data_IF_056566769787
#
_entry.id   IF_056566769787
#
_cell.length_a   1.000
_cell.length_b   1.000
_cell.length_c   1.000
_cell.angle_alpha   90.00
_cell.angle_beta   90.00
_cell.angle_gamma   90.00
#
_symmetry.space_group_name_H-M   'P 1'
#
loop_
_entity.id
_entity.type
_entity.pdbx_description
1 polymer ?
#
# COMPACT_ATOMS: atom_id res chain seq x y z
N UNK A 1 -70.21 -14.35 3.12
CA UNK A 1 -69.06 -15.34 3.62
C UNK A 1 -68.28 -15.75 2.68
N UNK A 2 -67.67 -15.20 1.56
CA UNK A 2 -66.05 -15.61 2.34
C UNK A 2 -65.84 -17.02 1.26
N UNK A 3 -64.42 -16.89 0.84
CA UNK A 3 -63.00 -16.30 -0.16
C UNK A 3 -63.00 -17.10 -1.37
N UNK A 4 -62.62 -16.20 -2.55
CA UNK A 4 -62.32 -17.44 -2.94
C UNK A 4 -60.88 -16.74 -2.98
N UNK A 5 -59.68 -17.51 -2.92
CA UNK A 5 -58.26 -17.26 -3.41
C UNK A 5 -57.51 -16.96 -4.25
N UNK A 6 -56.63 -15.86 -3.90
CA UNK A 6 -56.13 -14.87 -5.04
C UNK A 6 -56.12 -15.52 -5.75
N UNK A 7 -55.56 -15.10 -7.31
CA UNK A 7 -54.34 -15.38 -8.30
C UNK A 7 -53.37 -14.52 -7.68
N UNK A 8 -51.87 -14.97 -8.35
CA UNK A 8 -51.26 -13.79 -8.99
C UNK A 8 -50.81 -14.38 -9.97
N UNK A 9 -51.07 -13.57 -11.60
CA UNK A 9 -50.53 -12.03 -11.72
C UNK A 9 -48.91 -12.55 -12.18
N UNK A 10 -49.00 -12.40 -13.42
CA UNK A 10 -47.70 -12.17 -14.05
C UNK A 10 -46.93 -11.39 -13.41
N UNK A 11 -45.76 -11.73 -13.61
CA UNK A 11 -44.84 -11.11 -12.59
C UNK A 11 -43.90 -10.40 -13.24
N UNK A 12 -44.00 -9.35 -14.04
CA UNK A 12 -43.35 -8.81 -14.87
C UNK A 12 -41.70 -8.76 -14.78
N UNK A 13 -40.64 -9.15 -16.07
CA UNK A 13 -39.60 -8.57 -15.65
C UNK A 13 -39.49 -6.83 -15.00
N UNK A 14 -39.01 -7.35 -13.86
CA UNK A 14 -39.23 -5.39 -13.63
C UNK A 14 -37.48 -5.60 -14.79
N UNK A 15 -37.50 -4.25 -15.28
CA UNK A 15 -36.75 -3.67 -15.73
C UNK A 15 -35.24 -3.24 -14.38
N UNK A 16 -34.44 -4.18 -14.70
CA UNK A 16 -33.08 -4.38 -13.12
C UNK A 16 -32.61 -2.62 -13.48
N UNK A 17 -32.67 -2.07 -12.16
CA UNK A 17 -31.79 -0.67 -12.31
C UNK A 17 -30.50 -1.23 -12.16
N UNK A 18 -30.13 0.34 -12.46
CA UNK A 18 -28.52 0.41 -12.58
C UNK A 18 -27.76 -0.23 -11.63
N UNK A 19 -28.43 -0.03 -10.65
CA UNK A 19 -27.80 -0.72 -9.28
C UNK A 19 -27.80 -2.14 -9.04
N UNK A 20 -29.14 -2.88 -9.23
CA UNK A 20 -28.36 -3.89 -9.49
C UNK A 20 -27.95 -4.93 -10.73
N UNK A 21 -27.93 -3.74 -12.02
CA UNK A 21 -27.28 -4.39 -13.00
C UNK A 21 -25.70 -4.87 -12.55
N UNK A 22 -25.15 -3.62 -11.96
CA UNK A 22 -23.49 -3.35 -11.65
C UNK A 22 -23.77 -4.68 -10.39
N UNK A 23 -24.66 -4.35 -9.40
CA UNK A 23 -24.24 -5.46 -8.31
C UNK A 23 -24.22 -7.04 -9.08
N UNK A 24 -25.25 -7.36 -9.84
CA UNK A 24 -25.08 -8.49 -10.63
C UNK A 24 -23.66 -8.75 -11.53
N UNK A 25 -23.39 -7.29 -12.54
CA UNK A 25 -21.75 -7.68 -13.03
C UNK A 25 -20.59 -8.21 -11.87
N UNK A 26 -20.82 -7.61 -10.78
CA UNK A 26 -19.49 -7.27 -9.37
C UNK A 26 -19.99 -8.48 -8.89
N UNK A 27 -21.24 -9.36 -8.74
CA UNK A 27 -20.82 -11.07 -8.30
C UNK A 27 -20.55 -11.58 -9.10
N UNK A 28 -21.04 -11.64 -10.61
CA UNK A 28 -20.56 -12.69 -11.62
C UNK A 28 -19.60 -12.07 -12.03
N UNK A 29 -18.71 -11.21 -11.94
CA UNK A 29 -17.60 -11.16 -12.95
C UNK A 29 -15.82 -11.55 -11.31
N UNK A 30 -14.77 -11.16 -12.04
CA UNK A 30 -14.09 -11.03 -11.07
C UNK A 30 -13.54 -9.83 -11.24
N UNK A 31 -14.17 -8.71 -11.15
CA UNK A 31 -13.77 -7.39 -11.42
C UNK A 31 -13.15 -6.44 -10.06
N UNK A 32 -13.99 -7.18 -9.31
CA UNK A 32 -13.69 -6.44 -7.53
C UNK A 32 -12.14 -7.04 -7.13
N UNK A 33 -11.86 -8.37 -7.62
CA UNK A 33 -10.67 -9.29 -7.17
C UNK A 33 -9.66 -8.50 -8.58
N UNK A 34 -9.82 -7.62 -9.45
CA UNK A 34 -8.49 -7.51 -10.68
C UNK A 34 -8.66 -6.21 -9.77
N UNK A 35 -9.44 -5.17 -9.12
CA UNK A 35 -9.60 -4.00 -8.76
C UNK A 35 -8.96 -3.92 -7.56
N UNK A 36 -8.27 -5.20 -7.17
CA UNK A 36 -7.79 -5.36 -5.54
C UNK A 36 -8.77 -4.99 -4.37
N UNK A 37 -10.09 -4.97 -4.69
CA UNK A 37 -11.01 -4.54 -3.93
C UNK A 37 -11.68 -5.57 -3.41
N UNK A 38 -11.19 -6.50 -3.67
CA UNK A 38 -11.60 -7.84 -2.61
C UNK A 38 -10.69 -9.24 -3.08
N UNK A 39 -10.29 -9.46 -1.79
CA UNK A 39 -9.03 -10.49 -1.70
C UNK A 39 -9.86 -11.97 -2.04
N UNK A 40 -8.84 -12.96 -2.52
CA UNK A 40 -9.14 -14.18 -2.76
C UNK A 40 -9.00 -14.75 -1.64
N UNK A 41 -10.14 -15.16 -0.53
CA UNK A 41 -10.15 -16.35 0.80
C UNK A 41 -11.20 -16.09 0.58
N UNK A 42 -12.03 -17.36 1.21
CA UNK A 42 -10.99 -19.14 0.95
C UNK A 42 -11.79 -20.07 0.51
N UNK A 43 -11.89 -20.55 -0.31
CA UNK A 43 -12.03 -22.04 -0.60
C UNK A 43 -11.19 -22.92 -0.10
N UNK A 44 -10.83 -23.14 0.55
CA UNK A 44 -9.93 -24.39 0.98
C UNK A 44 -8.21 -23.81 0.37
N UNK A 45 -7.56 -22.88 1.23
CA UNK A 45 -6.39 -22.56 1.08
C UNK A 45 -5.47 -23.93 1.47
N UNK A 46 -4.57 -24.69 0.56
CA UNK A 46 -4.09 -25.47 0.96
C UNK A 46 -3.12 -25.51 2.02
N UNK A 47 -1.93 -26.17 2.90
CA UNK A 47 -1.08 -25.68 3.62
C UNK A 47 0.45 -25.55 2.85
N UNK A 48 0.37 -25.47 1.76
CA UNK A 48 1.17 -25.31 0.80
C UNK A 48 1.45 -23.77 0.01
N UNK A 49 0.07 -23.07 -0.03
CA UNK A 49 -0.06 -22.12 -0.04
C UNK A 49 -0.02 -20.88 0.95
N UNK A 50 -0.17 -21.06 1.90
CA UNK A 50 0.51 -20.38 3.46
C UNK A 50 1.91 -20.49 3.51
N UNK A 51 2.26 -21.97 2.77
CA UNK A 51 3.61 -21.64 3.37
C UNK A 51 4.63 -20.95 1.95
N UNK A 52 4.09 -21.01 0.64
CA UNK A 52 4.32 -19.93 0.07
C UNK A 52 4.19 -18.86 -0.11
N UNK A 53 3.54 -18.05 0.61
CA UNK A 53 3.13 -16.30 1.20
C UNK A 53 4.60 -16.18 2.14
N UNK A 54 4.17 -17.46 3.10
CA UNK A 54 5.16 -17.04 4.06
C UNK A 54 6.87 -17.09 3.66
N UNK A 55 7.32 -18.00 2.77
CA UNK A 55 8.38 -17.48 1.79
C UNK A 55 8.38 -16.70 1.36
N UNK A 56 7.32 -15.80 0.52
CA UNK A 56 7.44 -14.35 0.00
C UNK A 56 7.56 -13.49 0.94
N UNK A 57 6.90 -13.56 2.04
CA UNK A 57 6.93 -11.99 3.11
C UNK A 57 8.23 -12.09 3.38
N UNK A 58 8.56 -13.48 3.78
CA UNK A 58 10.62 -13.63 4.74
C UNK A 58 11.54 -13.20 3.29
N UNK A 59 11.15 -13.17 2.31
CA UNK A 59 11.75 -12.86 1.24
C UNK A 59 11.88 -11.24 1.41
N UNK A 60 10.74 -10.45 1.09
CA UNK A 60 10.30 -8.99 1.06
C UNK A 60 11.22 -8.79 2.15
N UNK A 61 11.17 -8.95 3.44
CA UNK A 61 11.47 -8.51 5.00
C UNK A 61 12.98 -8.90 5.04
N UNK A 62 13.84 -9.75 4.32
CA UNK A 62 15.03 -9.59 3.73
C UNK A 62 15.50 -8.53 3.25
N UNK A 63 15.16 -8.72 1.80
CA UNK A 63 15.42 -7.61 1.25
C UNK A 63 14.80 -6.07 1.56
N UNK A 64 13.82 -5.72 2.59
CA UNK A 64 14.08 -4.72 3.31
C UNK A 64 15.23 -4.38 4.12
N UNK A 65 15.57 -5.48 5.03
CA UNK A 65 16.27 -5.27 6.15
C UNK A 65 17.68 -4.93 5.38
N UNK A 66 18.47 -5.44 4.46
CA UNK A 66 19.03 -5.43 3.57
C UNK A 66 19.03 -4.01 2.34
N UNK A 67 18.24 -3.57 2.14
CA UNK A 67 18.01 -2.04 1.81
C UNK A 67 18.13 -0.88 2.83
N UNK A 68 17.34 -1.06 3.84
CA UNK A 68 17.48 -0.54 4.82
C UNK A 68 19.27 -0.13 4.96
N UNK A 69 19.79 -1.43 5.70
CA UNK A 69 21.22 -1.58 6.19
C UNK A 69 22.16 -0.36 4.87
N UNK A 70 21.55 -0.59 3.92
CA UNK A 70 22.69 0.00 2.82
C UNK A 70 21.91 1.48 2.82
N UNK A 71 20.88 1.83 3.10
CA UNK A 71 20.82 3.05 3.22
C UNK A 71 21.36 3.81 4.61
N UNK A 72 21.65 2.85 5.36
CA UNK A 72 22.47 3.61 6.53
C UNK A 72 23.69 3.76 6.38
N UNK A 73 24.44 3.06 5.93
CA UNK A 73 25.42 3.38 5.37
C UNK A 73 26.07 4.32 4.49
N UNK A 74 25.30 4.52 3.66
CA UNK A 74 25.44 6.16 2.53
C UNK A 74 25.17 7.07 3.95
N UNK A 75 24.41 7.35 4.47
CA UNK A 75 23.95 8.24 5.03
C UNK A 75 25.16 8.65 6.43
N UNK A 76 25.81 7.47 6.82
CA UNK A 76 26.66 7.48 7.85
C UNK A 76 28.22 7.92 7.39
N UNK A 77 28.25 7.44 5.72
CA UNK A 77 29.29 8.12 4.70
C UNK A 77 29.02 9.37 4.56
N UNK A 78 27.92 9.69 4.64
CA UNK A 78 27.74 11.63 4.24
C UNK A 78 27.68 11.83 5.67
N UNK A 79 27.73 11.75 6.29
CA UNK A 79 27.51 12.15 7.65
C UNK A 79 29.08 12.78 8.04
N UNK A 80 30.03 12.26 8.38
CA UNK A 80 30.96 12.32 8.16
C UNK A 80 31.70 13.60 7.53
N UNK A 81 32.06 13.84 6.47
CA UNK A 81 31.90 14.57 5.19
C UNK A 81 31.24 15.99 5.74
N UNK A 82 30.21 15.91 6.06
CA UNK A 82 29.19 17.03 6.02
C UNK A 82 29.50 17.56 7.73
N UNK A 83 30.12 16.93 8.78
CA UNK A 83 30.40 17.56 9.74
C UNK A 83 31.96 18.45 9.34
N UNK A 84 32.86 17.52 8.97
CA UNK A 84 34.06 18.78 8.52
C UNK A 84 33.42 19.85 8.23
N UNK A 85 32.67 19.67 6.82
CA UNK A 85 32.70 21.02 6.02
C UNK A 85 31.68 21.98 6.99
N UNK A 86 31.22 21.77 7.97
CA UNK A 86 30.48 22.21 9.22
C UNK A 86 31.33 23.07 9.96
N UNK A 87 32.06 22.54 10.03
CA UNK A 87 33.43 23.20 11.05
C UNK A 87 34.34 24.54 10.01
N UNK A 88 34.79 23.70 8.91
CA UNK A 88 35.66 24.45 7.66
C UNK A 88 34.83 25.81 8.08
N UNK A 89 33.04 26.17 7.24
CA UNK A 89 32.66 27.35 7.18
C UNK A 89 32.55 28.06 8.56
N UNK A 90 32.23 27.06 9.45
CA UNK A 90 32.47 28.01 11.08
C UNK A 90 33.90 28.65 11.16
N UNK A 91 34.81 27.77 11.23
CA UNK A 91 36.39 28.55 11.36
C UNK A 91 36.40 29.35 10.62
N UNK A 92 35.87 29.69 8.71
CA UNK A 92 35.82 30.52 7.80
C UNK A 92 35.37 32.06 8.53
N UNK A 93 34.11 31.34 8.76
CA UNK A 93 33.02 32.73 9.80
C UNK A 93 33.62 33.61 10.28
N UNK A 94 34.29 32.65 11.62
CA UNK A 94 34.91 33.81 12.36
C UNK A 94 36.40 34.15 12.29
N UNK A 95 37.17 33.53 11.35
CA UNK A 95 38.42 34.67 10.67
C UNK A 95 37.76 35.34 9.89
N UNK A 96 36.50 35.38 9.12
CA UNK A 96 36.10 36.48 8.67
C UNK A 96 35.53 37.67 9.34
N UNK A 97 35.11 37.38 10.40
CA UNK A 97 34.36 38.30 11.76
C UNK A 97 35.43 39.16 12.55
N UNK A 98 36.62 38.28 12.64
CA UNK A 98 37.91 39.01 13.53
C UNK A 98 38.64 39.41 12.10
N UNK A 99 38.36 39.47 10.74
CA UNK A 99 39.08 40.75 10.18
C UNK A 99 38.57 41.55 9.73
N UNK A 100 36.76 41.73 9.40
CA UNK A 100 36.12 43.06 9.45
C UNK A 100 35.97 43.54 11.10
N UNK A 101 36.81 43.01 12.19
CA UNK A 101 36.84 43.67 13.87
C UNK A 101 37.84 44.59 13.78
N UNK A 102 38.89 44.25 12.47
CA UNK A 102 40.24 45.01 12.84
C UNK A 102 40.55 46.09 11.66
N UNK A 103 40.22 46.20 11.19
CA UNK A 103 39.33 46.81 9.93
C UNK A 103 38.65 47.88 10.32
#
# INVERSE_FOLDING_TARGET
>A
MEAIMDEPEEQGEMSKTPEEVVAQVLSSTKFLQNAGLQSVAAKRSSKSEYVARVHELEAEVLAEKQGAAAQQDKVEVLEVPRDKQKEEIKALKKHAEENDAIL
#
